data_IF_333662251115
#
_entry.id   IF_333662251115
#
_cell.length_a   1.000
_cell.length_b   1.000
_cell.length_c   1.000
_cell.angle_alpha   90.00
_cell.angle_beta   90.00
_cell.angle_gamma   90.00
#
_symmetry.space_group_name_H-M   'P 1'
#
loop_
_entity.id
_entity.type
_entity.pdbx_description
1 polymer ?
#
# COMPACT_ATOMS: atom_id res chain seq x y z
N UNK A 1 32.56 3.55 -16.79
CA UNK A 1 31.84 4.65 -16.13
C UNK A 1 31.25 3.15 -15.33
N UNK A 2 31.24 2.97 -13.69
CA UNK A 2 30.34 2.05 -12.92
C UNK A 2 29.21 2.87 -13.60
N UNK A 3 28.08 1.97 -13.36
CA UNK A 3 26.78 1.97 -13.78
C UNK A 3 25.98 2.95 -12.25
N UNK A 4 24.68 3.44 -12.49
CA UNK A 4 24.53 4.02 -11.43
C UNK A 4 24.75 2.62 -9.89
N UNK A 5 24.20 3.60 -8.66
CA UNK A 5 24.47 2.85 -7.51
C UNK A 5 23.39 1.81 -7.65
N UNK A 6 22.41 1.99 -8.03
CA UNK A 6 20.92 1.55 -8.04
C UNK A 6 19.92 1.64 -9.01
N UNK A 7 19.23 0.81 -9.13
CA UNK A 7 17.93 0.95 -9.92
C UNK A 7 17.06 1.71 -10.01
N UNK A 8 16.91 2.73 -9.21
CA UNK A 8 15.42 3.62 -8.83
C UNK A 8 16.13 5.06 -9.66
N UNK A 9 14.87 5.80 -9.89
CA UNK A 9 14.87 6.75 -10.30
C UNK A 9 14.18 8.09 -9.72
N UNK A 10 15.33 9.15 -9.98
CA UNK A 10 16.28 9.35 -10.54
C UNK A 10 17.42 8.88 -10.46
N UNK A 11 18.35 8.64 -11.51
CA UNK A 11 19.53 7.52 -11.20
C UNK A 11 20.61 8.39 -10.29
N UNK A 12 20.70 9.36 -9.88
CA UNK A 12 21.46 10.44 -9.03
C UNK A 12 20.76 10.90 -7.42
N UNK A 13 19.87 10.13 -7.50
CA UNK A 13 19.10 10.06 -6.32
C UNK A 13 20.26 9.40 -5.06
N UNK A 14 20.28 10.16 -3.79
CA UNK A 14 20.78 9.83 -2.48
C UNK A 14 20.36 8.46 -1.88
N UNK A 15 21.25 7.25 -2.32
CA UNK A 15 20.56 5.99 -1.09
C UNK A 15 21.67 5.41 -0.82
N UNK A 16 22.40 6.46 0.29
CA UNK A 16 24.07 5.89 1.13
C UNK A 16 23.75 4.50 1.44
N UNK A 17 22.90 3.44 1.64
CA UNK A 17 22.70 2.44 2.50
C UNK A 17 22.35 1.25 1.76
N UNK A 18 22.02 1.47 -0.06
CA UNK A 18 21.34 0.68 -0.91
C UNK A 18 22.09 -0.65 -0.88
N UNK A 19 21.23 -1.58 -0.25
CA UNK A 19 21.54 -2.79 -0.61
C UNK A 19 19.98 -3.60 -1.88
N UNK A 20 20.79 -4.39 -2.74
CA UNK A 20 19.47 -4.94 -3.22
C UNK A 20 19.03 -6.11 -3.09
N UNK A 21 18.25 -6.81 -3.53
CA UNK A 21 17.15 -7.88 -2.54
C UNK A 21 17.94 -9.18 -2.66
N UNK A 22 18.17 -9.60 -1.44
CA UNK A 22 18.68 -11.23 -1.68
C UNK A 22 17.87 -11.85 -1.81
N UNK A 23 16.66 -11.59 -1.45
CA UNK A 23 15.42 -12.83 -1.83
C UNK A 23 14.90 -12.52 -2.46
N UNK A 24 14.32 -14.16 -4.04
CA UNK A 24 14.00 -14.19 -5.52
C UNK A 24 12.33 -13.14 -5.17
N UNK A 25 12.36 -12.59 -6.04
CA UNK A 25 10.83 -12.31 -5.84
C UNK A 25 9.86 -12.99 -5.70
N UNK A 26 9.75 -14.26 -6.63
CA UNK A 26 8.77 -14.71 -6.52
C UNK A 26 8.75 -15.30 -5.15
N UNK A 27 9.86 -15.70 -4.52
CA UNK A 27 9.53 -16.03 -2.78
C UNK A 27 9.19 -14.93 -2.14
N UNK A 28 9.20 -13.36 -1.76
CA UNK A 28 8.79 -12.48 -1.17
C UNK A 28 7.66 -12.36 -1.27
N UNK A 29 6.63 -12.17 -2.91
CA UNK A 29 5.48 -12.52 -3.31
C UNK A 29 4.61 -13.23 -3.08
N UNK A 30 5.12 -14.85 -2.89
CA UNK A 30 4.38 -15.98 -2.53
C UNK A 30 4.04 -15.69 -1.08
N UNK A 31 5.44 -15.48 -0.16
CA UNK A 31 5.07 -15.52 1.65
C UNK A 31 4.08 -14.02 1.58
N UNK A 32 4.37 -12.99 1.24
CA UNK A 32 3.54 -11.64 1.25
C UNK A 32 1.92 -12.36 1.06
N UNK A 33 1.65 -12.66 -0.39
CA UNK A 33 0.40 -12.87 -0.42
C UNK A 33 0.03 -14.16 0.07
N UNK A 34 0.91 -14.98 1.13
CA UNK A 34 0.23 -15.65 1.43
C UNK A 34 -0.20 -15.36 3.03
N UNK A 35 0.49 -14.52 3.85
CA UNK A 35 0.08 -13.55 5.17
C UNK A 35 -1.29 -12.71 4.90
N UNK A 36 -1.03 -11.68 3.63
CA UNK A 36 -2.70 -11.11 3.62
C UNK A 36 -3.84 -12.24 3.20
N UNK A 37 -3.77 -13.34 2.33
CA UNK A 37 -4.73 -14.50 2.27
C UNK A 37 -4.81 -14.73 4.12
N UNK A 38 -3.85 -15.26 4.72
CA UNK A 38 -4.35 -15.89 6.08
C UNK A 38 -4.91 -14.77 6.77
N UNK A 39 -4.65 -13.36 6.98
CA UNK A 39 -5.49 -12.14 7.77
C UNK A 39 -6.64 -12.18 7.43
N UNK A 40 -7.08 -11.89 5.91
CA UNK A 40 -8.21 -11.86 5.63
C UNK A 40 -8.98 -12.78 5.91
N UNK A 41 -8.42 -14.01 5.67
CA UNK A 41 -9.17 -15.49 5.56
C UNK A 41 -10.11 -15.45 6.95
N UNK A 42 -8.78 -15.18 7.88
CA UNK A 42 -9.41 -15.38 9.61
C UNK A 42 -10.32 -14.17 10.06
N UNK A 43 -10.01 -13.14 9.52
CA UNK A 43 -11.28 -12.38 9.84
C UNK A 43 -12.41 -12.38 9.08
N UNK A 44 -12.22 -12.59 7.67
CA UNK A 44 -14.31 -13.38 7.30
C UNK A 44 -14.48 -14.45 8.30
N UNK A 45 -14.31 -15.74 8.49
CA UNK A 45 -14.19 -16.13 9.30
C UNK A 45 -14.90 -16.32 10.16
N UNK A 46 -13.80 -15.21 11.25
CA UNK A 46 -14.29 -15.07 12.54
C UNK A 46 -14.94 -13.66 12.40
N UNK A 47 -15.72 -12.92 11.39
CA UNK A 47 -17.05 -11.84 11.02
C UNK A 47 -17.82 -12.78 11.23
N UNK A 48 -18.35 -14.12 10.31
CA UNK A 48 -19.02 -14.98 10.20
C UNK A 48 -19.43 -15.49 11.17
N UNK A 49 -18.57 -16.04 12.03
CA UNK A 49 -18.95 -16.68 13.05
C UNK A 49 -20.00 -15.77 13.93
N UNK A 50 -19.59 -14.56 14.02
CA UNK A 50 -20.07 -13.56 14.87
C UNK A 50 -21.60 -13.08 14.38
N UNK A 51 -21.70 -12.71 13.06
CA UNK A 51 -22.77 -13.09 12.05
C UNK A 51 -23.26 -13.70 11.08
N UNK A 52 -23.69 -14.92 11.95
CA UNK A 52 -23.93 -16.25 10.92
C UNK A 52 -25.13 -16.07 9.73
N UNK A 53 -25.78 -15.30 9.71
CA UNK A 53 -26.31 -14.78 8.23
C UNK A 53 -26.06 -13.29 7.44
N UNK A 54 -24.75 -13.20 7.63
CA UNK A 54 -23.68 -12.49 7.38
C UNK A 54 -24.31 -12.47 5.68
N UNK A 55 -24.55 -11.31 4.69
CA UNK A 55 -24.69 -11.71 3.20
C UNK A 55 -23.58 -11.46 2.94
N UNK A 56 -23.53 -11.67 1.36
CA UNK A 56 -22.06 -12.45 0.53
C UNK A 56 -21.37 -10.93 0.36
N UNK A 57 -21.83 -10.10 -0.01
CA UNK A 57 -21.21 -8.30 -0.16
C UNK A 57 -20.87 -8.09 1.40
N UNK A 58 -21.40 -8.40 2.15
CA UNK A 58 -20.99 -7.80 3.79
C UNK A 58 -19.76 -8.84 4.03
N UNK A 59 -19.63 -10.18 2.72
CA UNK A 59 -18.44 -10.86 3.28
C UNK A 59 -17.32 -10.53 2.77
N UNK A 60 -17.69 -10.09 1.54
CA UNK A 60 -16.88 -9.20 -0.01
C UNK A 60 -16.01 -7.80 0.81
N UNK A 61 -16.96 -7.08 1.62
CA UNK A 61 -16.56 -5.30 2.48
C UNK A 61 -15.37 -6.15 3.31
N UNK A 62 -16.19 -7.12 4.44
CA UNK A 62 -15.11 -7.47 5.66
C UNK A 62 -13.77 -7.94 4.88
N UNK A 63 -13.36 -8.41 3.98
CA UNK A 63 -12.45 -9.27 3.07
C UNK A 63 -11.49 -7.77 2.41
N UNK A 64 -12.35 -6.81 2.00
CA UNK A 64 -11.54 -5.85 1.70
C UNK A 64 -10.91 -4.80 2.85
N UNK A 65 -12.05 -4.18 3.72
CA UNK A 65 -11.65 -3.82 4.83
C UNK A 65 -10.18 -4.39 5.71
N UNK A 66 -10.39 -5.97 5.67
CA UNK A 66 -9.36 -6.31 6.27
C UNK A 66 -8.35 -7.00 5.55
N UNK A 67 -7.81 -6.16 3.99
CA UNK A 67 -7.04 -6.25 3.55
C UNK A 67 -6.38 -5.28 3.33
N UNK A 68 -7.14 -3.95 3.48
CA UNK A 68 -6.86 -2.41 3.72
C UNK A 68 -6.12 -2.35 5.26
N UNK A 69 -6.84 -2.91 5.72
CA UNK A 69 -6.55 -2.59 7.15
C UNK A 69 -5.53 -3.04 7.65
N UNK A 70 -4.69 -4.33 6.75
CA UNK A 70 -3.58 -4.70 7.11
C UNK A 70 -2.66 -3.96 6.50
N UNK A 71 -2.88 -3.93 5.16
CA UNK A 71 -1.69 -2.82 4.40
C UNK A 71 -1.38 -1.24 5.14
N UNK A 72 -3.03 -0.55 5.43
CA UNK A 72 -2.38 0.72 5.81
C UNK A 72 -1.55 0.16 7.88
N UNK A 73 -1.97 -0.31 8.76
CA UNK A 73 -1.70 -0.62 9.93
C UNK A 73 -0.18 -1.23 10.23
N UNK A 74 -0.02 -2.17 9.06
CA UNK A 74 1.24 -3.21 8.84
C UNK A 74 2.27 -2.76 7.80
N UNK A 75 1.82 -2.92 6.58
CA UNK A 75 2.68 -2.73 5.57
C UNK A 75 3.11 -1.18 5.21
N UNK A 76 2.41 0.09 5.18
CA UNK A 76 2.48 1.16 5.60
C UNK A 76 3.22 1.49 6.45
N UNK A 77 2.65 1.26 7.92
CA UNK A 77 3.59 1.37 8.95
C UNK A 77 5.06 1.26 8.77
N UNK A 78 5.28 -0.29 8.14
CA UNK A 78 6.51 -0.76 8.56
C UNK A 78 7.32 0.38 7.52
N UNK A 79 6.89 0.81 6.60
CA UNK A 79 7.47 1.97 5.81
C UNK A 79 7.54 3.21 6.70
N UNK A 80 6.70 3.48 6.97
CA UNK A 80 6.86 4.92 7.77
C UNK A 80 7.86 4.98 9.35
N UNK A 81 7.92 3.57 9.67
CA UNK A 81 8.59 3.28 11.21
C UNK A 81 10.29 2.93 10.25
N UNK A 82 10.09 2.92 9.29
CA UNK A 82 11.58 2.13 8.59
C UNK A 82 12.49 3.04 7.45
N UNK A 83 11.92 3.87 6.43
CA UNK A 83 12.28 5.03 5.68
C UNK A 83 13.03 5.44 5.26
N UNK A 84 14.24 5.44 6.78
CA UNK A 84 15.84 6.13 6.70
C UNK A 84 16.42 4.94 6.10
N UNK A 85 16.18 4.02 6.91
CA UNK A 85 17.43 2.36 6.61
C UNK A 85 16.38 1.73 5.50
N UNK A 86 15.48 1.58 5.24
CA UNK A 86 14.65 0.99 4.24
C UNK A 86 15.10 -0.02 3.19
N UNK A 87 15.82 0.87 2.05
CA UNK A 87 16.82 0.81 1.27
C UNK A 87 17.72 -0.39 1.28
N UNK A 88 18.13 -0.66 2.74
CA UNK A 88 19.45 -1.35 3.12
C UNK A 88 19.21 -2.97 3.88
N UNK A 89 17.58 -2.61 4.42
CA UNK A 89 17.01 -4.00 4.90
C UNK A 89 16.98 -5.12 3.85
N UNK A 90 16.89 -5.99 4.79
CA UNK A 90 16.59 -7.24 4.02
C UNK A 90 15.31 -8.26 4.37
N UNK A 91 14.34 -7.88 5.62
CA UNK A 91 13.69 -7.77 5.83
C UNK A 91 12.18 -8.22 4.72
N UNK A 92 11.23 -9.43 4.65
CA UNK A 92 10.15 -9.12 4.05
C UNK A 92 9.69 -7.76 3.27
N UNK A 93 9.05 -7.69 4.17
CA UNK A 93 8.35 -5.91 3.93
C UNK A 93 9.91 -4.62 3.36
N UNK A 94 10.78 -5.02 3.70
CA UNK A 94 11.89 -4.37 2.92
C UNK A 94 12.14 -4.37 2.12
N UNK A 95 12.39 -5.60 1.56
CA UNK A 95 12.24 -5.52 0.33
C UNK A 95 11.31 -5.53 -0.73
N UNK A 96 10.07 -6.21 -0.29
CA UNK A 96 8.47 -5.67 -1.17
C UNK A 96 8.62 -4.20 -1.60
N UNK A 97 9.17 -3.35 -0.45
CA UNK A 97 9.13 -1.75 -0.37
C UNK A 97 10.33 -1.51 -1.38
N UNK A 98 11.45 -2.03 -1.50
CA UNK A 98 12.07 -1.71 -2.14
C UNK A 98 11.80 -2.29 -3.84
N UNK A 99 11.08 -3.28 -4.43
CA UNK A 99 10.82 -4.09 -5.35
C UNK A 99 9.35 -3.42 -5.84
N UNK A 100 8.55 -3.02 -4.78
CA UNK A 100 7.48 -1.65 -5.24
C UNK A 100 8.30 0.04 -5.68
N UNK A 101 9.28 0.15 -4.97
CA UNK A 101 9.93 1.44 -5.13
C UNK A 101 10.34 1.30 -6.87
N UNK A 102 10.63 0.35 -7.80
CA UNK A 102 11.22 0.36 -8.73
C UNK A 102 9.91 0.85 -9.72
N UNK A 103 8.73 1.51 -8.89
CA UNK A 103 7.36 2.27 -9.82
C UNK A 103 7.22 3.16 -8.79
N UNK A 104 7.56 3.84 -7.90
CA UNK A 104 8.02 4.96 -7.50
C UNK A 104 9.29 5.15 -6.22
N UNK A 105 10.33 5.50 -7.07
CA UNK A 105 11.34 5.59 -5.52
C UNK A 105 11.07 6.85 -4.11
N UNK A 106 10.11 7.77 -4.29
CA UNK A 106 9.63 8.01 -3.62
C UNK A 106 9.72 7.55 -2.41
N UNK A 107 9.08 6.03 -2.28
CA UNK A 107 9.37 5.51 -0.49
C UNK A 107 10.74 4.60 -0.42
N UNK A 108 11.94 5.59 -1.19
CA UNK A 108 13.12 5.22 -0.53
C UNK A 108 13.61 6.44 -0.52
N UNK A 109 13.97 7.42 -0.51
CA UNK A 109 14.33 8.54 -0.56
C UNK A 109 13.94 9.40 0.25
N UNK A 110 12.47 8.79 0.94
CA UNK A 110 11.99 9.56 1.81
C UNK A 110 11.11 10.65 2.16
N UNK A 111 10.11 10.78 0.49
CA UNK A 111 9.45 11.98 -0.10
C UNK A 111 8.55 12.55 1.67
N UNK A 112 8.76 13.53 1.62
CA UNK A 112 7.77 14.23 2.47
C UNK A 112 6.36 13.78 2.36
N UNK A 113 5.89 14.24 0.92
CA UNK A 113 4.61 13.65 0.79
C UNK A 113 4.03 12.23 1.08
N UNK A 114 4.64 11.55 0.48
CA UNK A 114 4.73 10.27 0.82
C UNK A 114 4.49 10.27 1.97
N UNK A 115 5.30 10.00 2.96
CA UNK A 115 6.03 10.50 4.76
C UNK A 115 4.46 10.87 5.07
N UNK A 116 4.14 11.89 4.70
CA UNK A 116 2.41 12.49 5.52
C UNK A 116 1.30 11.52 5.06
N UNK A 117 1.03 11.23 3.92
CA UNK A 117 0.27 10.38 3.40
C UNK A 117 0.00 8.71 4.38
N UNK A 118 1.21 8.08 4.26
CA UNK A 118 1.31 7.01 4.81
C UNK A 118 1.46 7.12 6.54
N UNK A 119 1.93 8.42 6.58
CA UNK A 119 1.47 8.45 8.32
C UNK A 119 0.16 8.53 8.92
N UNK A 120 -0.75 9.13 7.90
CA UNK A 120 -2.12 9.40 7.94
C UNK A 120 -3.14 8.55 7.57
N UNK A 121 -2.58 7.05 6.81
CA UNK A 121 -3.29 5.89 6.47
C UNK A 121 -3.04 4.78 7.27
N UNK A 122 -1.72 4.95 8.23
CA UNK A 122 -1.59 4.20 9.36
C UNK A 122 -2.11 4.64 10.73
N UNK A 123 -2.22 6.00 10.82
CA UNK A 123 -3.06 6.17 12.57
C UNK A 123 -4.42 6.58 12.00
N UNK A 124 -5.06 7.03 11.13
CA UNK A 124 -6.19 7.16 10.76
C UNK A 124 -7.07 6.09 10.01
N UNK A 125 -6.40 5.83 9.24
CA UNK A 125 -7.05 4.91 7.44
C UNK A 125 -7.38 3.37 8.24
N UNK A 126 -5.83 2.82 8.42
CA UNK A 126 -6.24 1.70 8.96
C UNK A 126 -7.02 1.40 10.12
N UNK A 127 -6.81 2.39 11.57
CA UNK A 127 -7.67 1.40 12.86
C UNK A 127 -9.35 2.07 11.75
N UNK A 128 -9.64 2.61 10.69
CA UNK A 128 -11.08 2.71 10.31
C UNK A 128 -11.34 1.42 9.45
N UNK A 129 -10.53 1.09 9.30
CA UNK A 129 -11.13 -0.31 8.08
C UNK A 129 -11.05 -1.49 9.16
N UNK A 130 -10.32 -1.30 10.20
CA UNK A 130 -10.83 -2.57 11.22
C UNK A 130 -12.09 -2.18 11.84
N UNK A 131 -12.28 -0.97 12.00
CA UNK A 131 -13.72 -0.75 13.15
C UNK A 131 -14.51 -0.72 11.77
N UNK A 132 -14.44 -0.44 10.66
CA UNK A 132 -15.57 -1.36 9.19
C UNK A 132 -15.62 -2.75 9.45
N UNK A 133 -14.29 -3.36 9.80
CA UNK A 133 -14.97 -5.16 10.10
C UNK A 133 -15.45 -5.38 11.23
N UNK A 134 -15.31 -4.40 12.26
CA UNK A 134 -16.35 -4.85 13.61
C UNK A 134 -17.33 -4.06 13.33
N UNK A 135 -17.64 -3.15 13.07
CA UNK A 135 -19.11 -2.70 12.35
C UNK A 135 -19.98 -3.85 11.56
N UNK A 136 -19.40 -3.93 10.21
CA UNK A 136 -20.04 -5.12 9.90
C UNK A 136 -19.99 -6.54 10.38
N UNK A 137 -19.19 -7.37 11.37
CA UNK A 137 -18.82 -8.38 12.25
C UNK A 137 -20.35 -7.76 13.24
N UNK A 138 -20.75 -6.83 13.61
CA UNK A 138 -21.81 -6.79 14.70
C UNK A 138 -23.07 -6.07 14.51
N UNK A 139 -23.24 -6.13 12.67
CA UNK A 139 -24.74 -5.93 11.95
C UNK A 139 -25.04 -4.16 12.63
N UNK A 140 -23.92 -3.66 12.70
CA UNK A 140 -24.04 -1.74 13.06
C UNK A 140 -24.46 -0.99 11.79
N UNK A 141 -24.84 -0.05 11.81
CA UNK A 141 -25.60 0.91 10.88
C UNK A 141 -24.36 1.85 11.36
N UNK A 142 -23.95 1.61 11.92
CA UNK A 142 -22.13 2.62 11.65
C UNK A 142 -21.22 2.33 10.32
N UNK A 143 -21.76 1.26 10.35
CA UNK A 143 -20.87 0.58 8.69
C UNK A 143 -20.81 1.54 7.87
N UNK A 144 -22.11 2.03 7.47
CA UNK A 144 -22.07 2.66 6.53
C UNK A 144 -21.06 4.48 6.08
N UNK A 145 -20.83 4.74 7.57
CA UNK A 145 -20.55 6.18 7.45
C UNK A 145 -19.59 5.84 7.49
N UNK A 146 -18.90 5.08 8.03
CA UNK A 146 -17.18 4.76 8.00
C UNK A 146 -16.76 4.43 6.73
N UNK A 147 -17.87 3.11 5.97
CA UNK A 147 -17.65 3.54 4.53
C UNK A 147 -17.34 4.58 3.91
N UNK A 148 -18.41 5.57 3.84
CA UNK A 148 -18.40 6.44 3.11
C UNK A 148 -16.82 7.42 3.48
N UNK A 149 -16.17 7.68 4.56
CA UNK A 149 -15.10 8.38 5.03
C UNK A 149 -14.04 7.54 4.45
N UNK A 150 -13.97 6.41 4.67
CA UNK A 150 -12.43 5.49 3.92
C UNK A 150 -12.56 5.42 2.61
N UNK A 151 -13.53 5.53 1.70
CA UNK A 151 -14.13 5.31 -0.05
C UNK A 151 -13.20 6.40 -0.33
N UNK A 152 -13.53 7.65 0.29
CA UNK A 152 -13.70 9.12 -0.05
C UNK A 152 -12.01 9.35 0.13
N UNK A 153 -11.42 9.22 1.52
CA UNK A 153 -9.96 9.00 1.75
C UNK A 153 -9.41 8.00 0.64
N UNK A 154 -9.25 6.90 0.50
CA UNK A 154 -9.16 6.00 -0.87
C UNK A 154 -9.10 7.22 -2.00
N UNK A 155 -9.37 7.54 -2.54
CA UNK A 155 -9.72 8.05 -3.52
C UNK A 155 -9.13 9.07 -4.06
N UNK A 156 -9.31 10.12 -2.70
CA UNK A 156 -8.32 11.24 -2.19
C UNK A 156 -7.07 11.17 -2.33
N UNK A 157 -6.47 9.53 -1.26
CA UNK A 157 -5.04 9.51 -1.51
C UNK A 157 -4.86 9.24 -3.13
N UNK A 158 -5.33 8.15 -3.58
CA UNK A 158 -4.91 7.94 -5.14
C UNK A 158 -4.28 8.83 -5.82
N UNK A 159 -5.72 10.16 -6.28
CA UNK A 159 -5.11 11.12 -6.62
C UNK A 159 -4.33 11.94 -6.33
N UNK A 160 -4.05 12.13 -4.97
CA UNK A 160 -2.93 12.84 -4.38
C UNK A 160 -1.60 12.29 -4.73
N UNK A 161 -1.55 10.88 -4.87
CA UNK A 161 -0.55 10.14 -5.11
C UNK A 161 0.19 10.58 -6.79
N UNK A 162 -0.88 10.00 -7.61
CA UNK A 162 -0.78 10.68 -9.05
C UNK A 162 -0.57 11.59 -9.28
N UNK A 163 -1.07 12.94 -8.85
CA UNK A 163 -1.34 14.17 -9.47
C UNK A 163 0.16 14.73 -8.97
N UNK A 164 1.01 14.14 -7.33
CA UNK A 164 2.05 14.88 -7.05
C UNK A 164 2.92 14.33 -7.83
N UNK A 165 3.10 13.00 -8.51
CA UNK A 165 3.97 12.81 -9.20
C UNK A 165 3.75 12.93 -10.58
N UNK A 166 2.84 13.35 -10.96
CA UNK A 166 2.83 13.83 -12.46
C UNK A 166 3.00 15.26 -12.56
N UNK A 167 2.78 16.07 -11.15
CA UNK A 167 2.65 17.61 -11.66
C UNK A 167 4.59 17.66 -11.20
N UNK A 168 5.53 17.17 -10.44
CA UNK A 168 6.36 17.19 -10.16
C UNK A 168 7.61 16.44 -11.62
N UNK A 169 6.77 16.09 -12.03
CA UNK A 169 7.07 15.45 -13.59
C UNK A 169 7.19 16.74 -14.19
N UNK A 170 6.05 17.12 -14.40
CA UNK A 170 5.95 18.40 -15.46
C UNK A 170 6.43 19.33 -15.45
N UNK A 171 6.79 20.05 -13.71
CA UNK A 171 7.39 21.21 -13.38
C UNK A 171 9.18 20.96 -13.62
N UNK A 172 9.33 19.62 -13.22
CA UNK A 172 11.11 19.70 -13.13
C UNK A 172 11.73 18.89 -13.90
N UNK A 173 10.68 17.86 -14.59
CA UNK A 173 10.97 17.27 -15.55
C UNK A 173 11.93 15.75 -15.05
N UNK A 174 11.42 15.46 -13.69
CA UNK A 174 12.23 14.58 -12.77
C UNK A 174 10.86 13.57 -12.67
N UNK A 175 11.32 12.30 -12.96
CA UNK A 175 10.93 11.03 -12.61
C UNK A 175 11.04 10.20 -11.92
N UNK A 176 10.51 9.73 -10.83
CA UNK A 176 10.63 8.89 -9.68
C UNK A 176 10.59 7.23 -10.29
N UNK A 177 9.30 7.27 -10.76
CA UNK A 177 9.44 5.90 -11.62
C UNK A 177 10.05 5.72 -12.61
N UNK A 178 10.72 4.26 -12.79
CA UNK A 178 11.19 3.55 -14.26
C UNK A 178 9.99 3.59 -15.57
N UNK A 179 10.28 3.53 -16.47
CA UNK A 179 9.20 3.58 -17.36
C UNK A 179 8.55 2.80 -18.24
N UNK A 180 9.80 1.67 -17.73
CA UNK A 180 8.98 -0.09 -18.38
C UNK A 180 7.98 -0.02 -18.00
N UNK A 181 6.91 -1.05 -19.37
CA UNK A 181 5.39 -1.56 -18.80
C UNK A 181 5.30 -1.86 -17.34
N UNK A 182 6.15 -2.79 -16.77
CA UNK A 182 5.79 -3.49 -15.80
C UNK A 182 5.95 -2.68 -14.38
N UNK A 183 6.57 -1.64 -14.43
CA UNK A 183 6.87 -0.48 -13.13
C UNK A 183 5.58 0.38 -13.30
N UNK A 184 5.31 0.89 -15.05
CA UNK A 184 4.47 1.98 -14.79
C UNK A 184 2.76 1.27 -14.57
N UNK A 185 2.64 0.42 -15.64
CA UNK A 185 1.41 0.03 -15.87
C UNK A 185 0.85 -0.59 -15.12
N UNK A 186 1.87 -1.60 -14.16
CA UNK A 186 1.11 -3.54 -13.40
C UNK A 186 1.48 -2.44 -11.71
N UNK A 187 2.94 -1.82 -11.62
CA UNK A 187 2.79 -1.35 -10.33
C UNK A 187 2.58 -0.39 -10.17
N UNK A 188 2.77 0.64 -10.76
CA UNK A 188 2.10 2.20 -10.29
C UNK A 188 0.82 2.49 -10.38
N UNK A 189 0.18 2.04 -11.75
CA UNK A 189 -1.40 2.61 -11.95
C UNK A 189 -1.99 0.90 -11.46
N UNK A 190 -1.48 -0.17 -11.76
CA UNK A 190 -2.27 -1.33 -11.26
C UNK A 190 -2.53 -2.04 -10.16
N UNK A 191 -1.24 -1.80 -9.40
CA UNK A 191 -1.50 -1.74 -7.57
C UNK A 191 -2.63 -0.85 -7.20
N UNK A 192 -2.41 0.33 -7.56
CA UNK A 192 -3.10 1.37 -6.72
C UNK A 192 -5.21 1.07 -7.29
N UNK A 193 -4.86 0.96 -8.06
CA UNK A 193 -5.84 1.07 -9.36
C UNK A 193 -7.40 0.20 -8.26
N UNK A 194 -7.32 -0.73 -7.19
CA UNK A 194 -8.43 -0.88 -6.41
C UNK A 194 -8.83 -0.27 -5.49
N UNK A 195 -8.10 0.66 -4.85
CA UNK A 195 -8.36 1.72 -4.41
C UNK A 195 -9.56 2.88 -4.82
N UNK A 196 -9.33 2.97 -6.33
CA UNK A 196 -10.19 3.68 -7.04
C UNK A 196 -11.54 2.71 -7.30
N UNK A 197 -11.33 1.71 -8.02
CA UNK A 197 -12.62 0.47 -8.28
C UNK A 197 -13.94 0.42 -7.22
N UNK A 198 -12.89 -0.34 -5.89
CA UNK A 198 -13.59 -0.84 -4.85
C UNK A 198 -14.63 0.17 -4.52
N UNK A 199 -13.60 1.39 -3.88
CA UNK A 199 -14.82 2.32 -3.33
C UNK A 199 -15.68 3.39 -3.98
N UNK A 200 -15.72 3.15 -5.40
CA UNK A 200 -16.42 3.56 -6.70
C UNK A 200 -17.53 2.82 -7.15
N UNK A 201 -17.52 1.62 -6.31
CA UNK A 201 -18.55 0.37 -6.38
C UNK A 201 -19.32 0.25 -5.05
#
# INVERSE_FOLDING_TARGET
>A
MKGPGHPYYPVNAALPHYAANETPFVTLLGTFTATVASVVIVTVVAARRIHTKMAFLDQLSVAWFALCGFLHCVFEGYFVWNHRRLAGMQTLFAQLWKEYALSDSRYLTSDPFMLCVESFTVIIWGPLCWAIVVALARGSHMRHPLQIVICVGHLYGVVLYYSTSLTELYITGVSHGRSEFLYFWVYYIGFNAPWVVVPAT
#
